data_IF_392132992557
#
_entry.id   IF_392132992557
#
_cell.length_a   1.000
_cell.length_b   1.000
_cell.length_c   1.000
_cell.angle_alpha   90.00
_cell.angle_beta   90.00
_cell.angle_gamma   90.00
#
_symmetry.space_group_name_H-M   'P 1'
#
loop_
_entity.id
_entity.type
_entity.pdbx_description
1 polymer ?
#
# COMPACT_ATOMS: atom_id res chain seq x y z
N UNK A 1 -2.04 24.29 -21.09
CA UNK A 1 -3.49 24.25 -21.70
C UNK A 1 -3.56 23.52 -22.91
N UNK A 2 -2.84 24.35 -24.00
CA UNK A 2 -3.08 24.23 -25.28
C UNK A 2 -3.02 22.29 -25.82
N UNK A 3 -2.01 21.44 -25.19
CA UNK A 3 -1.62 20.42 -25.75
C UNK A 3 -3.16 18.91 -25.40
N UNK A 4 -3.82 19.39 -24.23
CA UNK A 4 -4.37 18.56 -23.84
C UNK A 4 -5.57 18.99 -24.98
N UNK A 5 -6.15 19.83 -25.20
CA UNK A 5 -7.65 20.36 -25.74
C UNK A 5 -7.30 20.27 -27.03
N UNK A 6 -6.06 20.18 -27.75
CA UNK A 6 -5.44 19.65 -29.03
C UNK A 6 -5.71 17.85 -29.49
N UNK A 7 -5.66 17.11 -28.29
CA UNK A 7 -5.59 15.92 -28.29
C UNK A 7 -6.31 15.15 -27.02
N UNK A 8 -7.69 15.84 -26.82
CA UNK A 8 -8.57 15.22 -25.79
C UNK A 8 -9.90 14.35 -26.38
N UNK A 9 -9.18 14.09 -27.51
CA UNK A 9 -9.98 13.46 -27.95
C UNK A 9 -9.24 11.99 -28.72
N UNK A 10 -7.88 12.27 -28.15
CA UNK A 10 -7.01 10.86 -29.08
C UNK A 10 -7.62 9.47 -27.58
N UNK A 11 -7.10 8.42 -28.80
CA UNK A 11 -7.13 6.88 -27.45
C UNK A 11 -6.62 7.09 -26.55
N UNK A 12 -5.18 7.51 -26.21
CA UNK A 12 -4.07 7.80 -25.51
C UNK A 12 -4.00 8.88 -24.22
N UNK A 13 -5.28 10.03 -24.27
CA UNK A 13 -5.12 10.74 -23.54
C UNK A 13 -5.70 10.15 -22.39
N UNK A 14 -5.22 10.53 -21.17
CA UNK A 14 -5.00 9.54 -19.67
C UNK A 14 -5.28 8.42 -19.47
N UNK A 15 -4.10 7.76 -20.64
CA UNK A 15 -4.02 6.23 -20.44
C UNK A 15 -2.60 6.72 -19.90
N UNK A 16 -2.01 5.85 -18.97
CA UNK A 16 -0.98 5.68 -17.97
C UNK A 16 -0.19 3.94 -18.41
N UNK A 17 0.95 4.17 -19.01
CA UNK A 17 1.67 3.06 -19.49
C UNK A 17 3.27 3.12 -18.70
N UNK A 18 3.33 1.82 -17.69
CA UNK A 18 4.33 1.42 -16.98
C UNK A 18 5.33 0.32 -17.52
N UNK A 19 6.30 0.58 -17.28
CA UNK A 19 7.66 0.05 -18.15
C UNK A 19 8.14 -0.44 -17.04
N UNK A 20 8.59 -1.37 -16.55
CA UNK A 20 9.74 -1.85 -15.36
C UNK A 20 10.54 -3.28 -15.57
N UNK A 21 11.65 -3.49 -15.33
CA UNK A 21 12.23 -4.61 -15.09
C UNK A 21 11.43 -5.44 -13.35
N UNK A 22 11.12 -7.03 -13.71
CA UNK A 22 10.92 -7.54 -13.06
C UNK A 22 11.15 -7.23 -11.51
N UNK A 23 10.32 -6.68 -10.58
CA UNK A 23 11.13 -6.04 -9.18
C UNK A 23 11.40 -6.70 -8.21
N UNK A 24 12.87 -6.40 -7.82
CA UNK A 24 13.40 -7.55 -6.89
C UNK A 24 13.49 -7.18 -6.00
N UNK A 25 12.58 -5.87 -4.94
CA UNK A 25 11.82 -5.68 -3.30
C UNK A 25 10.19 -5.65 -4.17
N UNK A 26 10.02 -5.84 -2.55
CA UNK A 26 8.36 -5.56 -2.39
C UNK A 26 8.02 -3.82 -3.15
N UNK A 27 8.62 -3.16 -3.00
CA UNK A 27 8.51 -1.98 -3.19
C UNK A 27 7.82 -1.87 -4.43
N UNK A 28 9.17 -1.95 -5.24
CA UNK A 28 8.80 -2.30 -7.14
C UNK A 28 7.17 -3.03 -7.25
N UNK A 29 7.19 -3.58 -6.65
CA UNK A 29 5.85 -4.93 -6.73
C UNK A 29 4.49 -4.07 -7.04
N UNK A 30 4.05 -2.97 -6.90
CA UNK A 30 3.42 -2.23 -6.42
C UNK A 30 2.09 -1.92 -7.79
N UNK A 31 3.07 -2.47 -9.22
CA UNK A 31 2.36 -2.64 -10.21
C UNK A 31 2.05 -4.10 -10.57
N UNK A 32 2.25 -5.29 -10.04
CA UNK A 32 2.06 -6.60 -10.65
C UNK A 32 0.69 -6.91 -10.21
N UNK A 33 -0.02 -5.92 -9.10
CA UNK A 33 -1.54 -5.62 -8.80
C UNK A 33 -2.39 -5.64 -10.17
N UNK A 34 -1.93 -5.01 -10.96
CA UNK A 34 -2.44 -4.62 -12.47
C UNK A 34 -3.06 -5.91 -13.24
N UNK A 35 -1.85 -6.97 -12.77
CA UNK A 35 -2.50 -8.12 -13.34
C UNK A 35 -3.91 -9.20 -13.06
N UNK A 36 -4.23 -8.58 -11.80
CA UNK A 36 -5.36 -9.42 -11.38
C UNK A 36 -6.81 -8.21 -11.46
N UNK A 37 -6.56 -6.92 -12.39
CA UNK A 37 -7.27 -6.44 -12.74
C UNK A 37 -7.22 -6.03 -14.44
N UNK A 38 -6.75 -6.75 -15.16
CA UNK A 38 -6.91 -6.77 -16.25
C UNK A 38 -8.39 -8.07 -16.79
N UNK A 39 -9.42 -7.76 -17.01
CA UNK A 39 -10.08 -8.43 -17.28
C UNK A 39 -9.78 -8.47 -19.34
N UNK A 40 -9.46 -10.11 -18.93
CA UNK A 40 -8.76 -10.60 -20.36
C UNK A 40 -9.68 -10.66 -21.59
N UNK A 41 -11.62 -10.99 -21.23
CA UNK A 41 -12.40 -10.56 -21.98
C UNK A 41 -12.59 -9.51 -22.74
N UNK A 42 -12.80 -8.64 -21.97
CA UNK A 42 -12.49 -6.68 -22.70
C UNK A 42 -11.42 -6.70 -23.28
N UNK A 43 -10.04 -7.25 -22.92
CA UNK A 43 -9.24 -7.24 -23.94
C UNK A 43 -9.17 -7.62 -25.45
N UNK A 44 -9.71 -8.93 -25.00
CA UNK A 44 -9.66 -9.82 -26.47
C UNK A 44 -11.08 -9.72 -27.25
N UNK A 45 -11.69 -8.72 -26.16
CA UNK A 45 -12.86 -7.72 -26.82
C UNK A 45 -12.30 -6.63 -28.15
N UNK A 46 -11.77 -6.25 -27.38
CA UNK A 46 -10.50 -4.90 -27.87
C UNK A 46 -9.55 -5.29 -29.09
N UNK A 47 -9.28 -6.63 -28.90
CA UNK A 47 -8.53 -6.82 -29.89
C UNK A 47 -9.53 -7.49 -31.30
N UNK A 48 -10.31 -8.33 -30.91
CA UNK A 48 -11.25 -8.46 -32.36
C UNK A 48 -11.90 -6.85 -32.83
N UNK A 49 -12.19 -6.00 -32.01
CA UNK A 49 -12.70 -4.85 -32.56
C UNK A 49 -11.68 -3.88 -33.01
N UNK A 50 -9.89 -4.07 -33.01
CA UNK A 50 -9.03 -3.61 -33.38
C UNK A 50 -8.77 -3.70 -35.11
N UNK A 51 -9.32 -5.68 -34.97
CA UNK A 51 -9.34 -6.75 -36.14
C UNK A 51 -10.80 -6.61 -36.90
N UNK A 52 -11.23 -6.03 -36.84
CA UNK A 52 -12.83 -5.56 -37.84
C UNK A 52 -12.48 -3.76 -38.18
N UNK A 53 -11.90 -2.98 -37.09
CA UNK A 53 -11.12 -2.04 -37.59
C UNK A 53 -10.12 -1.71 -39.23
N UNK A 54 -9.49 -2.83 -38.97
CA UNK A 54 -8.35 -3.26 -39.79
C UNK A 54 -9.30 -3.54 -41.10
N UNK A 55 -9.69 -4.20 -41.26
CA UNK A 55 -10.76 -5.12 -42.12
C UNK A 55 -11.43 -4.39 -42.73
N UNK A 56 -12.16 -3.63 -42.18
CA UNK A 56 -13.32 -2.50 -42.64
C UNK A 56 -12.51 -1.41 -43.74
N UNK A 57 -10.98 -0.84 -42.81
CA UNK A 57 -10.53 0.33 -43.64
C UNK A 57 -9.89 -0.34 -45.35
N UNK A 58 -8.88 -1.77 -44.82
CA UNK A 58 -8.73 -2.40 -45.98
C UNK A 58 -9.71 -2.83 -47.06
N UNK A 59 -11.15 -3.05 -46.40
CA UNK A 59 -12.17 -3.35 -47.79
C UNK A 59 -12.47 -1.69 -48.29
N UNK A 60 -12.32 -0.72 -47.50
CA UNK A 60 -12.67 0.46 -48.06
C UNK A 60 -11.69 1.02 -49.14
N UNK A 61 -10.21 0.49 -48.47
CA UNK A 61 -9.08 0.56 -49.46
C UNK A 61 -9.43 0.08 -50.97
N UNK A 62 -9.41 -1.14 -50.68
CA UNK A 62 -10.16 -2.20 -52.23
C UNK A 62 -11.08 -1.56 -53.20
N UNK A 63 -11.76 -1.39 -52.34
CA UNK A 63 -12.90 -0.31 -53.08
C UNK A 63 -12.97 0.78 -54.00
N UNK A 64 -12.00 1.72 -53.10
CA UNK A 64 -10.98 2.56 -53.84
C UNK A 64 -10.46 2.39 -55.17
N UNK A 65 -9.32 1.56 -54.80
CA UNK A 65 -8.44 1.23 -56.30
C UNK A 65 -8.91 0.50 -57.20
N UNK A 66 -10.26 0.15 -56.99
CA UNK A 66 -11.56 -0.47 -58.08
C UNK A 66 -12.32 0.15 -58.77
N UNK A 67 -11.99 1.93 -58.09
CA UNK A 67 -12.94 3.09 -58.23
C UNK A 67 -14.32 2.53 -58.26
N UNK A 68 -14.95 1.30 -56.94
CA UNK A 68 -16.59 1.47 -56.86
C UNK A 68 -16.74 2.15 -55.88
N UNK A 69 -17.86 2.68 -56.21
CA UNK A 69 -18.75 3.41 -54.86
C UNK A 69 -18.58 2.98 -53.58
N UNK A 70 -18.06 3.48 -52.39
CA UNK A 70 -18.18 2.99 -51.07
C UNK A 70 -19.68 3.29 -50.91
N UNK A 71 -19.82 1.76 -50.07
CA UNK A 71 -21.47 2.22 -49.16
C UNK A 71 -21.12 2.81 -47.86
N UNK A 72 -22.43 3.60 -47.92
CA UNK A 72 -22.60 4.60 -47.09
C UNK A 72 -22.16 3.94 -45.54
N UNK A 73 -22.87 2.21 -45.32
CA UNK A 73 -22.91 1.72 -43.93
C UNK A 73 -21.23 1.64 -43.81
N UNK A 74 -20.57 1.49 -44.70
CA UNK A 74 -18.78 0.92 -44.16
C UNK A 74 -18.47 2.07 -43.13
N UNK A 75 -18.28 3.54 -43.95
CA UNK A 75 -17.84 4.73 -42.92
C UNK A 75 -18.08 5.32 -41.44
N UNK A 76 -19.80 4.53 -41.53
CA UNK A 76 -20.49 4.52 -39.95
C UNK A 76 -20.43 3.59 -39.64
N UNK A 77 -20.11 2.28 -39.93
CA UNK A 77 -19.79 1.57 -39.15
C UNK A 77 -18.49 1.67 -38.87
N UNK A 78 -17.68 1.69 -39.51
CA UNK A 78 -16.03 2.25 -38.81
C UNK A 78 -16.20 3.34 -38.07
N UNK A 79 -17.06 4.10 -37.72
CA UNK A 79 -16.66 5.74 -36.89
C UNK A 79 -17.66 4.65 -35.50
N UNK A 80 -18.53 3.91 -35.37
CA UNK A 80 -18.98 3.29 -34.40
C UNK A 80 -17.99 2.19 -33.76
N UNK A 81 -17.34 1.30 -34.67
CA UNK A 81 -16.21 0.58 -34.08
C UNK A 81 -15.23 1.21 -33.28
N UNK A 82 -14.67 2.78 -33.93
CA UNK A 82 -13.81 3.46 -33.15
C UNK A 82 -14.32 4.47 -31.89
N UNK A 83 -15.59 4.60 -31.99
CA UNK A 83 -16.00 5.30 -31.04
C UNK A 83 -16.42 4.02 -29.70
N UNK A 84 -16.62 2.81 -30.07
CA UNK A 84 -16.83 1.62 -29.04
C UNK A 84 -15.49 1.09 -29.12
N UNK A 85 -14.38 1.34 -29.11
CA UNK A 85 -12.88 1.07 -29.21
C UNK A 85 -12.83 2.00 -28.03
N UNK A 86 -12.67 3.20 -28.46
CA UNK A 86 -12.22 4.05 -27.40
C UNK A 86 -13.03 4.07 -25.91
N UNK A 87 -14.13 3.97 -25.69
CA UNK A 87 -15.29 3.03 -24.73
C UNK A 87 -14.64 2.25 -23.88
N UNK A 88 -14.02 0.93 -24.40
CA UNK A 88 -13.47 -0.24 -24.35
C UNK A 88 -12.22 0.18 -23.66
N UNK A 89 -11.32 0.87 -24.42
CA UNK A 89 -10.45 1.23 -23.69
C UNK A 89 -9.86 2.41 -23.04
N UNK A 90 -10.77 2.96 -22.35
CA UNK A 90 -11.11 4.04 -20.99
C UNK A 90 -11.15 2.97 -19.88
N UNK A 91 -11.80 2.39 -20.08
CA UNK A 91 -11.48 0.92 -18.67
C UNK A 91 -10.66 0.14 -18.96
N UNK A 92 -10.27 -0.26 -19.80
CA UNK A 92 -9.22 -1.32 -20.09
C UNK A 92 -8.07 -1.57 -18.99
N UNK A 93 -7.92 -1.72 -18.30
CA UNK A 93 -6.13 -2.68 -17.86
C UNK A 93 -5.58 -3.18 -18.63
N UNK A 94 -4.53 -3.47 -19.31
CA UNK A 94 -3.56 -4.10 -19.57
C UNK A 94 -2.75 -4.74 -19.27
N UNK A 95 -1.69 -5.76 -18.72
CA UNK A 95 -0.90 -6.51 -18.40
C UNK A 95 -0.31 -7.43 -19.05
N UNK A 96 1.03 -7.04 -19.33
CA UNK A 96 1.89 -8.29 -20.06
C UNK A 96 3.49 -8.47 -19.17
N UNK A 97 3.62 -9.68 -19.22
CA UNK A 97 5.32 -9.85 -18.65
C UNK A 97 5.87 -10.12 -20.35
N UNK A 98 7.25 -9.79 -20.49
CA UNK A 98 8.05 -10.43 -21.52
C UNK A 98 9.59 -10.21 -21.02
N UNK A 99 9.99 -11.69 -21.04
CA UNK A 99 11.29 -12.25 -20.88
C UNK A 99 12.11 -11.72 -22.14
N UNK A 100 13.68 -11.60 -21.40
CA UNK A 100 14.57 -11.05 -22.82
C UNK A 100 14.42 -12.08 -23.37
N UNK A 101 14.14 -13.88 -23.24
CA UNK A 101 14.42 -14.97 -24.15
C UNK A 101 13.54 -14.95 -25.47
N UNK A 102 12.29 -13.83 -25.75
CA UNK A 102 11.40 -13.71 -26.54
C UNK A 102 12.14 -13.42 -27.81
N UNK A 103 13.61 -12.36 -27.34
CA UNK A 103 14.23 -11.71 -28.00
C UNK A 103 15.20 -12.59 -28.02
N UNK A 104 15.50 -13.64 -28.34
CA UNK A 104 16.53 -15.12 -28.21
C UNK A 104 17.38 -14.96 -29.85
N UNK A 105 16.04 -14.71 -30.67
CA UNK A 105 16.84 -14.59 -32.31
C UNK A 105 17.56 -13.35 -32.52
N UNK A 106 17.28 -12.14 -32.04
CA UNK A 106 17.92 -11.23 -31.96
C UNK A 106 19.27 -11.35 -31.16
N UNK A 107 19.28 -11.32 -30.31
CA UNK A 107 20.12 -11.26 -29.00
C UNK A 107 21.24 -12.38 -29.35
N UNK A 108 21.02 -13.45 -29.45
CA UNK A 108 21.80 -14.82 -29.92
C UNK A 108 21.83 -15.13 -28.23
N UNK A 109 22.16 -16.89 -28.33
CA UNK A 109 21.76 -17.51 -26.90
C UNK A 109 23.49 -17.03 -26.16
N UNK A 110 24.74 -16.35 -26.67
CA UNK A 110 25.74 -15.90 -26.14
C UNK A 110 25.63 -14.69 -25.01
N UNK A 111 24.80 -13.87 -25.81
CA UNK A 111 24.05 -13.06 -25.00
C UNK A 111 23.88 -13.09 -23.57
N UNK A 112 22.66 -14.29 -23.72
CA UNK A 112 21.84 -15.23 -21.95
C UNK A 112 23.03 -15.45 -21.29
N UNK A 113 24.09 -16.29 -21.89
CA UNK A 113 25.23 -17.07 -21.32
C UNK A 113 26.08 -15.82 -20.43
N UNK A 114 26.61 -14.87 -21.16
CA UNK A 114 26.87 -13.72 -20.78
C UNK A 114 25.92 -13.23 -19.68
N UNK A 115 24.94 -12.81 -19.99
CA UNK A 115 24.21 -12.11 -18.60
C UNK A 115 24.44 -13.30 -17.28
N UNK A 116 24.17 -14.23 -17.39
CA UNK A 116 23.84 -15.63 -16.70
C UNK A 116 25.49 -15.47 -15.45
N UNK A 117 26.34 -15.01 -16.33
CA UNK A 117 27.45 -15.22 -16.12
C UNK A 117 27.94 -13.65 -14.67
N UNK A 118 27.58 -12.78 -15.25
CA UNK A 118 27.95 -10.89 -15.30
C UNK A 118 26.97 -10.59 -13.58
N UNK A 119 25.20 -11.42 -14.32
CA UNK A 119 24.13 -10.65 -12.81
C UNK A 119 24.33 -11.92 -11.79
N UNK A 120 24.00 -11.58 -11.00
CA UNK A 120 23.69 -12.35 -9.64
C UNK A 120 22.53 -12.89 -9.60
N UNK A 121 22.32 -14.01 -9.31
CA UNK A 121 20.93 -15.00 -9.68
C UNK A 121 19.53 -14.29 -9.38
N UNK A 122 19.79 -13.63 -8.39
CA UNK A 122 18.15 -12.86 -8.52
C UNK A 122 18.11 -11.84 -9.51
N UNK A 123 19.11 -10.96 -9.90
CA UNK A 123 18.84 -9.85 -11.34
C UNK A 123 18.58 -10.88 -12.07
N UNK A 124 19.39 -12.31 -12.60
CA UNK A 124 19.28 -12.43 -13.64
C UNK A 124 17.56 -13.37 -13.94
N UNK A 125 17.03 -13.77 -12.44
CA UNK A 125 15.24 -14.38 -12.40
C UNK A 125 14.96 -12.76 -13.09
N UNK A 126 15.27 -11.77 -12.25
CA UNK A 126 14.41 -10.69 -12.28
C UNK A 126 13.91 -9.87 -13.64
N UNK A 127 15.37 -9.56 -14.20
CA UNK A 127 16.10 -8.79 -14.94
C UNK A 127 16.01 -9.43 -16.41
N UNK A 128 16.65 -10.48 -16.63
CA UNK A 128 16.78 -11.21 -18.02
C UNK A 128 15.31 -12.44 -18.22
N UNK A 129 14.79 -13.27 -17.47
CA UNK A 129 13.99 -14.32 -17.05
C UNK A 129 12.49 -13.68 -16.68
N UNK A 130 12.33 -12.17 -16.24
CA UNK A 130 10.78 -12.25 -15.81
C UNK A 130 10.38 -12.49 -15.06
N UNK A 131 10.91 -13.29 -14.26
CA UNK A 131 10.56 -14.15 -12.95
C UNK A 131 10.28 -13.56 -11.86
N UNK A 132 8.85 -13.43 -11.05
CA UNK A 132 8.48 -12.86 -10.26
C UNK A 132 9.38 -13.40 -8.71
N UNK A 133 10.37 -12.85 -8.46
CA UNK A 133 10.69 -12.81 -6.80
C UNK A 133 9.62 -13.24 -5.66
N UNK A 134 8.88 -14.58 -5.65
CA UNK A 134 7.72 -14.40 -4.28
C UNK A 134 8.36 -13.83 -3.02
N UNK A 135 7.55 -13.07 -2.43
CA UNK A 135 7.82 -12.91 -1.00
C UNK A 135 8.27 -13.88 -0.59
N UNK A 136 10.01 -13.81 0.23
CA UNK A 136 10.61 -15.00 0.72
C UNK A 136 9.49 -15.51 1.58
N UNK A 137 9.40 -16.57 1.42
CA UNK A 137 9.00 -17.72 2.54
C UNK A 137 9.42 -17.73 3.89
N UNK A 138 10.78 -16.79 3.69
CA UNK A 138 12.23 -17.02 4.27
C UNK A 138 12.35 -15.57 5.25
N UNK A 139 11.40 -15.32 5.15
CA UNK A 139 10.88 -13.29 5.62
C UNK A 139 10.36 -13.57 7.13
N UNK A 140 11.08 -12.79 8.08
CA UNK A 140 10.33 -12.45 9.51
C UNK A 140 9.17 -13.23 9.25
N UNK A 141 7.95 -13.03 8.87
CA UNK A 141 6.43 -12.98 8.38
C UNK A 141 6.14 -13.54 7.54
N UNK A 142 6.47 -14.94 7.75
CA UNK A 142 6.86 -15.96 6.71
C UNK A 142 5.26 -16.20 6.22
N UNK A 143 4.16 -16.47 7.19
CA UNK A 143 2.97 -16.44 7.34
C UNK A 143 1.79 -15.76 7.00
N UNK A 144 2.32 -14.33 6.77
CA UNK A 144 1.30 -13.51 6.20
C UNK A 144 0.95 -13.59 4.72
N UNK A 145 -0.40 -13.89 4.76
CA UNK A 145 -0.25 -14.03 2.91
C UNK A 145 -1.37 -13.05 2.16
N UNK A 146 -1.40 -12.92 0.96
CA UNK A 146 -2.43 -11.54 0.44
C UNK A 146 -3.89 -11.38 1.02
N UNK A 147 -4.18 -12.63 1.40
CA UNK A 147 -5.73 -12.10 1.79
C UNK A 147 -6.11 -11.88 3.18
N UNK A 148 -5.09 -11.45 3.82
CA UNK A 148 -4.90 -10.53 5.16
C UNK A 148 -4.46 -9.07 4.53
N UNK A 149 -4.86 -8.75 3.48
CA UNK A 149 -4.96 -7.10 3.27
C UNK A 149 -6.35 -7.00 2.33
N UNK A 150 -6.92 -5.80 2.91
CA UNK A 150 -8.63 -6.01 2.62
C UNK A 150 -8.30 -3.83 2.11
N UNK A 151 -8.83 -3.75 1.01
CA UNK A 151 -9.30 -2.36 1.12
C UNK A 151 -10.92 -2.11 1.56
N UNK A 152 -10.80 -0.58 2.12
CA UNK A 152 -12.27 -0.18 3.22
C UNK A 152 -11.92 1.38 2.68
N UNK A 153 -12.95 1.52 1.83
CA UNK A 153 -12.38 3.01 1.36
C UNK A 153 -14.46 2.90 1.63
N UNK A 154 -14.23 4.38 1.96
CA UNK A 154 -16.22 4.75 2.26
C UNK A 154 -16.20 5.37 0.77
N UNK A 155 -16.79 4.84 -0.21
CA UNK A 155 -16.93 5.66 -1.66
C UNK A 155 -18.21 6.78 -1.58
N UNK A 156 -18.87 6.38 -0.64
CA UNK A 156 -20.32 7.54 -0.54
C UNK A 156 -19.85 8.75 0.23
N UNK A 157 -18.80 8.45 1.07
CA UNK A 157 -18.01 9.38 1.96
C UNK A 157 -17.04 10.38 0.92
N UNK A 158 -16.49 9.72 -0.20
CA UNK A 158 -15.76 9.95 -1.11
C UNK A 158 -16.46 11.02 -1.84
N UNK A 159 -17.64 10.17 -2.97
CA UNK A 159 -18.40 11.24 -3.47
C UNK A 159 -19.38 12.25 -2.46
N UNK A 160 -19.34 12.45 -1.67
CA UNK A 160 -19.38 13.55 -0.63
C UNK A 160 -19.45 14.62 -0.35
N UNK A 161 -17.45 14.33 -0.54
CA UNK A 161 -17.05 15.75 -0.62
C UNK A 161 -16.66 15.77 -2.10
N UNK A 162 -17.62 15.64 -3.36
CA UNK A 162 -17.27 15.87 -4.65
C UNK A 162 -15.99 15.87 -4.97
N UNK A 163 -15.57 14.79 -4.40
CA UNK A 163 -13.91 14.01 -5.42
C UNK A 163 -14.34 13.39 -6.93
N UNK A 164 -14.93 13.39 -7.44
CA UNK A 164 -15.27 13.24 -8.88
C UNK A 164 -15.34 15.23 -9.36
N UNK A 165 -15.72 15.53 -8.38
CA UNK A 165 -15.69 17.14 -9.20
C UNK A 165 -14.46 17.71 -8.93
N UNK A 166 -13.74 17.36 -8.22
CA UNK A 166 -12.52 17.70 -7.76
C UNK A 166 -10.86 17.04 -8.40
N UNK A 167 -11.29 15.68 -8.67
CA UNK A 167 -10.76 15.11 -9.88
C UNK A 167 -11.02 15.53 -11.39
N UNK A 168 -12.20 16.17 -11.36
CA UNK A 168 -12.40 16.07 -12.97
C UNK A 168 -11.90 17.91 -13.26
N UNK A 169 -11.88 18.60 -12.25
CA UNK A 169 -11.51 19.88 -11.96
C UNK A 169 -10.00 20.04 -12.63
N UNK A 170 -9.48 19.18 -11.56
CA UNK A 170 -7.87 18.56 -11.44
C UNK A 170 -7.46 18.59 -12.99
N UNK A 171 -8.17 17.21 -13.42
CA UNK A 171 -7.80 16.60 -14.90
C UNK A 171 -7.48 18.06 -15.88
N UNK A 172 -8.90 18.80 -15.68
CA UNK A 172 -8.37 20.33 -16.63
C UNK A 172 -7.81 20.95 -16.54
N UNK A 173 -6.99 20.95 -15.97
CA UNK A 173 -5.53 21.70 -14.99
C UNK A 173 -4.29 21.36 -14.24
N UNK A 174 -4.36 20.27 -14.69
CA UNK A 174 -2.93 18.95 -14.17
C UNK A 174 -1.79 20.26 -14.12
N UNK A 175 -1.24 21.22 -14.75
CA UNK A 175 -0.25 22.58 -14.28
C UNK A 175 -0.51 22.99 -13.62
N UNK A 176 -1.76 23.82 -13.28
CA UNK A 176 -1.44 24.38 -11.94
C UNK A 176 -1.52 23.51 -10.49
N UNK A 177 -1.91 22.07 -10.84
CA UNK A 177 -2.14 21.00 -9.38
C UNK A 177 -0.51 21.21 -9.36
N UNK A 178 0.03 20.48 -10.15
CA UNK A 178 1.79 20.30 -9.73
C UNK A 178 2.35 21.98 -9.87
N UNK A 179 2.13 22.85 -9.90
CA UNK A 179 2.16 24.16 -9.19
C UNK A 179 2.29 24.37 -7.85
N UNK A 180 1.22 24.22 -7.48
CA UNK A 180 0.60 24.66 -6.70
C UNK A 180 0.75 23.63 -5.42
N UNK A 181 0.99 22.17 -5.51
CA UNK A 181 0.89 21.10 -4.28
C UNK A 181 -0.32 20.69 -3.92
N UNK A 182 -1.76 21.51 -5.05
CA UNK A 182 -2.64 21.10 -4.50
C UNK A 182 -3.03 19.63 -4.18
N UNK A 183 -2.73 18.85 -4.92
CA UNK A 183 -2.32 17.11 -4.35
C UNK A 183 -2.32 16.79 -2.48
N UNK A 184 -1.40 17.65 -2.30
CA UNK A 184 -0.60 17.14 -1.13
C UNK A 184 -1.52 17.71 0.20
N UNK A 185 -2.46 18.87 -0.46
CA UNK A 185 -3.50 19.57 0.10
C UNK A 185 -4.83 18.87 0.05
N UNK A 186 -4.73 18.24 -0.45
CA UNK A 186 -6.13 16.94 -0.99
C UNK A 186 -6.30 16.20 -0.21
N UNK A 187 -4.38 15.09 -0.05
CA UNK A 187 -4.61 13.93 0.65
C UNK A 187 -4.46 14.80 2.09
N UNK A 188 -4.02 15.86 2.84
CA UNK A 188 -4.13 16.58 4.37
C UNK A 188 -5.22 16.48 4.88
N UNK A 189 -6.79 16.71 3.69
CA UNK A 189 -8.20 16.95 3.97
C UNK A 189 -8.16 15.68 4.39
N UNK A 190 -8.06 14.69 3.87
CA UNK A 190 -8.46 13.45 4.08
C UNK A 190 -8.54 12.91 5.72
N UNK A 191 -9.61 12.52 6.23
CA UNK A 191 -9.58 11.95 7.79
C UNK A 191 -10.29 10.60 8.04
N UNK A 192 -10.58 10.20 8.71
CA UNK A 192 -11.24 8.59 9.02
C UNK A 192 -12.27 8.10 8.54
N UNK A 193 -12.82 9.38 8.24
CA UNK A 193 -14.48 9.10 7.51
C UNK A 193 -14.67 8.51 6.10
N UNK A 194 -13.15 8.76 5.98
CA UNK A 194 -12.82 8.06 4.42
C UNK A 194 -12.52 5.96 4.44
N UNK A 195 -12.40 5.90 5.53
CA UNK A 195 -12.33 4.58 5.88
C UNK A 195 -13.64 4.03 6.18
N UNK A 196 -14.00 2.58 5.79
CA UNK A 196 -15.20 1.71 6.06
C UNK A 196 -14.98 1.15 6.86
N UNK A 197 -14.24 0.54 7.49
CA UNK A 197 -13.52 -0.47 8.38
C UNK A 197 -13.39 0.05 9.84
N UNK A 198 -13.81 1.45 10.57
CA UNK A 198 -13.73 2.23 11.57
C UNK A 198 -15.00 1.81 12.54
N UNK A 199 -14.67 1.03 13.91
CA UNK A 199 -15.92 1.44 14.72
C UNK A 199 -15.91 2.52 15.46
N UNK A 200 -16.93 2.97 15.52
CA UNK A 200 -16.81 4.48 15.76
C UNK A 200 -16.85 4.25 17.19
N UNK A 201 -17.67 3.37 17.62
CA UNK A 201 -17.97 3.06 19.25
C UNK A 201 -16.82 2.50 20.33
N UNK A 202 -15.74 2.10 19.16
CA UNK A 202 -14.79 1.16 19.83
C UNK A 202 -13.49 2.21 20.49
N UNK A 203 -12.32 2.13 21.46
CA UNK A 203 -11.76 2.95 21.49
C UNK A 203 -10.56 2.37 20.16
N UNK A 204 -9.59 3.36 19.94
CA UNK A 204 -8.15 2.83 18.91
C UNK A 204 -6.97 2.34 19.74
N UNK A 205 -6.85 1.30 19.54
CA UNK A 205 -5.38 0.57 19.72
C UNK A 205 -4.18 0.93 19.37
N UNK A 206 -3.30 1.15 20.01
CA UNK A 206 -2.14 1.24 19.12
C UNK A 206 -0.76 0.68 19.88
N UNK A 207 0.13 1.30 19.07
CA UNK A 207 1.35 0.29 19.23
C UNK A 207 2.68 1.13 18.27
N UNK A 208 3.97 1.64 19.25
CA UNK A 208 4.39 2.23 18.51
C UNK A 208 6.14 1.60 18.74
N UNK A 209 6.95 2.31 17.73
CA UNK A 209 8.58 2.37 18.04
C UNK A 209 8.52 3.75 18.34
N UNK A 210 9.97 3.39 18.90
CA UNK A 210 11.04 5.31 18.78
C UNK A 210 12.22 4.96 18.76
N UNK A 211 12.52 5.93 18.02
CA UNK A 211 13.81 6.01 17.30
C UNK A 211 14.28 7.37 17.07
N UNK A 212 15.27 7.14 16.93
CA UNK A 212 16.41 8.50 16.90
C UNK A 212 16.09 9.09 15.31
N UNK A 213 16.01 8.73 14.31
CA UNK A 213 15.84 8.93 13.13
C UNK A 213 13.84 8.69 12.47
N UNK A 214 13.71 7.94 12.92
CA UNK A 214 11.90 7.66 12.35
C UNK A 214 11.30 6.90 13.96
N UNK A 215 9.62 7.42 13.83
CA UNK A 215 9.18 7.02 15.00
C UNK A 215 7.73 6.68 14.14
N UNK A 216 7.32 5.28 14.65
CA UNK A 216 6.12 4.59 13.91
C UNK A 216 4.71 4.56 14.65
N UNK A 217 3.95 5.16 14.56
CA UNK A 217 2.48 4.57 14.98
C UNK A 217 1.65 3.09 14.45
N UNK A 218 1.43 1.95 14.82
CA UNK A 218 0.58 1.44 13.91
C UNK A 218 -1.00 1.32 14.97
N UNK A 219 -2.13 1.70 14.42
CA UNK A 219 -3.35 1.99 14.85
C UNK A 219 -4.45 0.51 14.32
N UNK A 220 -4.79 0.08 15.21
CA UNK A 220 -5.95 -1.22 15.03
C UNK A 220 -7.29 -1.17 15.50
N UNK A 221 -7.91 -2.23 15.46
CA UNK A 221 -8.85 -2.26 16.58
C UNK A 221 -9.67 -4.13 16.12
N UNK A 222 -9.20 -4.81 17.60
CA UNK A 222 -9.83 -6.08 17.36
C UNK A 222 -11.18 -6.21 17.18
N UNK A 223 -11.53 -7.11 16.49
CA UNK A 223 -12.99 -7.78 16.04
C UNK A 223 -13.53 -8.76 16.27
N UNK A 224 -13.98 -9.49 16.76
CA UNK A 224 -14.11 -10.93 17.28
C UNK A 224 -12.77 -11.65 17.09
N UNK A 225 -12.43 -12.43 15.92
CA UNK A 225 -11.29 -13.03 16.00
C UNK A 225 -10.14 -12.41 15.32
N UNK A 226 -10.69 -11.40 14.74
CA UNK A 226 -9.56 -10.45 13.71
C UNK A 226 -9.12 -9.21 14.32
N UNK A 227 -7.89 -8.78 14.40
CA UNK A 227 -7.06 -7.62 14.47
C UNK A 227 -7.83 -7.03 13.27
N UNK A 228 -8.10 -5.45 12.72
CA UNK A 228 -7.48 -4.89 12.03
C UNK A 228 -6.63 -3.53 12.00
N UNK A 229 -5.51 -3.92 11.24
CA UNK A 229 -5.10 -2.72 11.23
C UNK A 229 -5.78 -1.40 9.97
N UNK A 230 -5.97 -0.67 10.83
CA UNK A 230 -6.52 0.73 10.50
C UNK A 230 -5.70 1.41 9.55
N UNK A 231 -4.61 2.11 10.04
CA UNK A 231 -4.28 2.83 9.70
C UNK A 231 -2.68 2.90 10.41
N UNK A 232 -1.14 2.93 9.96
CA UNK A 232 0.49 3.51 10.44
C UNK A 232 0.59 4.39 10.03
N UNK A 233 1.47 5.53 10.92
CA UNK A 233 1.92 6.75 10.41
C UNK A 233 3.13 6.59 11.23
N UNK A 234 4.01 7.28 10.50
CA UNK A 234 5.52 7.84 10.58
C UNK A 234 6.11 9.18 10.50
N UNK A 235 6.74 9.42 11.04
CA UNK A 235 7.76 10.50 10.92
C UNK A 235 8.74 10.43 11.02
N UNK A 236 9.88 10.88 9.97
CA UNK A 236 11.18 11.21 9.81
C UNK A 236 11.75 12.34 10.56
N UNK A 237 13.35 12.14 10.49
CA UNK A 237 14.22 13.50 11.17
C UNK A 237 13.80 14.43 10.67
N UNK A 238 13.62 15.15 11.81
CA UNK A 238 13.37 17.08 11.68
C UNK A 238 11.72 16.82 12.94
N UNK A 239 11.09 16.03 12.51
CA UNK A 239 9.50 15.56 12.92
C UNK A 239 9.84 14.22 14.39
N UNK A 240 8.99 14.80 15.41
CA UNK A 240 9.42 13.65 16.25
C UNK A 240 7.70 13.45 16.94
N UNK A 241 7.78 12.76 17.98
CA UNK A 241 6.86 12.04 18.63
C UNK A 241 5.91 13.05 18.58
N UNK A 242 5.66 14.64 19.10
CA UNK A 242 4.89 15.21 18.75
C UNK A 242 3.82 15.69 18.18
N UNK A 243 4.82 15.82 16.85
CA UNK A 243 4.07 15.66 15.32
C UNK A 243 3.45 14.69 15.01
N UNK A 244 4.17 13.15 15.33
CA UNK A 244 3.66 12.14 15.06
C UNK A 244 2.07 11.40 16.02
N UNK A 245 2.45 12.31 16.43
CA UNK A 245 0.82 12.22 17.68
C UNK A 245 -0.59 13.42 17.21
N UNK A 246 0.37 14.62 16.63
CA UNK A 246 -0.39 15.26 16.19
C UNK A 246 -1.12 14.46 14.76
N UNK A 247 -0.53 13.98 13.76
CA UNK A 247 -0.87 13.74 13.05
C UNK A 247 -1.93 12.80 12.54
N UNK A 248 -1.61 11.72 13.92
CA UNK A 248 -2.96 10.73 14.24
C UNK A 248 -3.93 11.51 14.51
N UNK A 249 -4.16 12.36 15.78
CA UNK A 249 -5.20 13.22 16.39
C UNK A 249 -5.86 13.78 15.48
N UNK A 250 -5.45 14.41 13.98
CA UNK A 250 -5.80 15.25 13.10
C UNK A 250 -6.71 14.41 12.36
N UNK A 251 -6.20 13.00 11.95
CA UNK A 251 -6.86 11.77 11.14
C UNK A 251 -7.62 11.14 12.06
N UNK A 252 -7.70 11.16 12.99
CA UNK A 252 -8.58 10.20 13.85
C UNK A 252 -9.96 11.64 14.60
N UNK A 253 -9.80 13.13 13.90
CA UNK A 253 -10.28 14.37 14.73
C UNK A 253 -11.97 14.09 14.60
N UNK A 254 -12.45 12.92 13.63
CA UNK A 254 -13.68 12.96 13.41
C UNK A 254 -14.06 11.66 14.26
N UNK A 255 -13.21 10.79 15.02
CA UNK A 255 -13.90 9.53 15.73
C UNK A 255 -14.29 9.69 16.56
N UNK A 256 -15.38 9.53 17.21
CA UNK A 256 -16.46 9.67 18.28
C UNK A 256 -15.96 9.33 19.91
N UNK A 257 -14.95 7.99 19.61
CA UNK A 257 -14.50 7.64 20.62
C UNK A 257 -13.55 8.26 20.92
N UNK A 258 -12.93 9.24 21.86
CA UNK A 258 -11.39 9.72 21.87
C UNK A 258 -10.96 9.16 23.03
N UNK A 259 -10.76 7.66 22.76
CA UNK A 259 -10.16 6.86 23.60
C UNK A 259 -9.07 6.35 22.99
N UNK A 260 -7.45 6.13 23.64
CA UNK A 260 -6.47 5.36 22.59
C UNK A 260 -6.02 4.71 23.83
N UNK A 261 -6.22 3.17 23.74
CA UNK A 261 -5.51 2.19 24.56
C UNK A 261 -4.02 2.26 24.02
N UNK A 262 -2.75 2.37 24.47
CA UNK A 262 -1.71 2.29 24.42
C UNK A 262 -0.56 1.38 25.01
N UNK A 263 -0.40 0.51 23.78
CA UNK A 263 0.33 -0.49 24.15
C UNK A 263 2.06 0.00 24.08
N UNK A 264 2.54 -0.65 25.10
CA UNK A 264 4.14 -0.30 25.36
C UNK A 264 5.22 -1.10 26.31
N UNK A 265 6.34 -1.38 25.94
CA UNK A 265 6.72 -2.55 26.92
C UNK A 265 8.26 -1.13 27.45
N UNK A 266 9.43 -2.06 27.81
CA UNK A 266 10.52 -1.54 28.84
C UNK A 266 10.89 0.05 27.99
N UNK A 267 10.94 -0.53 26.42
CA UNK A 267 11.60 0.47 25.79
C UNK A 267 11.11 1.69 25.78
N UNK A 268 9.69 2.44 25.83
CA UNK A 268 9.35 3.20 26.00
C UNK A 268 9.47 4.22 27.30
N UNK A 269 10.40 3.29 28.31
CA UNK A 269 10.23 3.97 29.41
C UNK A 269 11.84 4.68 29.78
N UNK A 270 12.73 4.12 28.59
CA UNK A 270 14.06 4.86 28.26
C UNK A 270 14.54 6.18 28.09
N UNK A 271 15.23 6.69 28.62
CA UNK A 271 15.73 8.15 28.76
C UNK A 271 16.61 8.65 27.63
N UNK A 272 17.31 7.58 26.98
CA UNK A 272 18.44 7.81 26.11
C UNK A 272 18.45 9.27 25.05
N UNK A 273 17.09 9.52 24.83
CA UNK A 273 16.94 9.99 23.31
C UNK A 273 15.76 11.47 23.94
N UNK A 274 15.31 11.35 25.23
CA UNK A 274 14.54 12.75 25.81
C UNK A 274 15.30 13.74 26.30
N UNK A 275 14.96 14.98 25.53
CA UNK A 275 15.80 16.29 25.86
C UNK A 275 14.71 16.52 27.39
N UNK A 276 15.21 16.89 28.30
CA UNK A 276 14.51 17.13 29.63
C UNK A 276 13.98 15.57 30.63
N UNK A 277 14.74 15.03 30.88
CA UNK A 277 14.85 13.77 30.92
C UNK A 277 13.25 12.75 31.42
N UNK A 278 12.49 12.94 30.56
CA UNK A 278 10.98 12.64 29.97
C UNK A 278 11.71 11.37 29.38
N UNK A 279 10.56 9.93 29.60
CA UNK A 279 10.79 8.90 28.94
C UNK A 279 9.30 9.01 27.56
N UNK A 280 9.82 8.63 27.11
CA UNK A 280 8.84 8.07 25.59
C UNK A 280 7.58 7.75 26.09
N UNK A 281 7.35 7.29 26.82
CA UNK A 281 5.76 6.88 27.48
C UNK A 281 5.25 8.13 27.55
N UNK A 282 5.87 9.25 28.31
CA UNK A 282 4.91 10.34 29.21
C UNK A 282 4.71 11.16 28.10
N UNK A 283 5.66 11.01 27.39
CA UNK A 283 5.98 12.27 26.17
C UNK A 283 4.54 12.33 24.81
N UNK A 284 3.93 10.88 24.63
CA UNK A 284 3.27 9.98 24.00
C UNK A 284 1.80 10.23 24.76
N UNK A 285 1.74 9.87 25.99
CA UNK A 285 0.39 10.22 26.93
C UNK A 285 0.35 11.67 26.75
N UNK A 286 1.07 12.85 27.60
CA UNK A 286 0.53 14.25 27.68
C UNK A 286 0.26 14.62 25.78
N UNK A 287 1.04 13.71 24.86
CA UNK A 287 0.53 14.92 23.56
C UNK A 287 -0.92 14.04 23.40
N UNK A 288 -0.99 12.79 23.59
CA UNK A 288 -2.19 12.95 23.39
C UNK A 288 -3.14 13.53 24.09
N UNK A 289 -3.39 13.43 25.60
CA UNK A 289 -4.54 14.26 26.46
C UNK A 289 -4.32 15.60 25.77
N UNK A 290 -3.24 16.16 25.62
CA UNK A 290 -2.99 17.98 24.99
C UNK A 290 -3.82 18.04 23.77
N UNK A 291 -4.22 16.86 23.20
CA UNK A 291 -5.28 16.80 21.34
C UNK A 291 -6.57 16.33 22.40
N UNK A 292 -6.89 16.27 23.29
CA UNK A 292 -8.02 15.83 24.08
C UNK A 292 -8.41 14.53 23.91
N UNK A 293 -7.41 13.62 23.86
CA UNK A 293 -7.45 12.22 24.09
C UNK A 293 -7.38 11.39 25.10
N UNK A 294 -7.97 10.72 25.64
CA UNK A 294 -7.71 10.13 27.09
C UNK A 294 -7.06 8.17 26.32
N UNK A 295 -6.11 8.28 27.02
CA UNK A 295 -5.01 7.45 27.46
C UNK A 295 -5.39 6.18 28.25
N UNK A 296 -5.25 4.96 27.69
CA UNK A 296 -5.22 3.71 28.31
C UNK A 296 -4.01 3.29 28.23
N UNK A 297 -3.29 3.18 28.92
CA UNK A 297 -1.81 2.59 29.07
C UNK A 297 -1.54 1.15 29.44
N UNK A 298 -1.30 1.14 28.79
CA UNK A 298 -1.04 -1.00 29.03
C UNK A 298 0.28 -1.34 28.75
N UNK A 299 0.94 -1.44 30.08
CA UNK A 299 2.46 -1.78 30.06
C UNK A 299 2.69 -3.49 29.89
N UNK A 300 3.46 -4.08 29.01
CA UNK A 300 3.44 -5.18 28.48
C UNK A 300 4.66 -5.77 29.19
N UNK A 301 5.71 -5.22 30.13
CA UNK A 301 6.55 -6.03 30.44
C UNK A 301 8.27 -5.75 29.91
N UNK A 302 9.27 -6.19 30.10
CA UNK A 302 9.92 -6.54 29.10
C UNK A 302 9.74 -6.96 27.36
N UNK A 303 10.77 -6.32 26.44
CA UNK A 303 10.54 -6.78 25.35
C UNK A 303 10.47 -8.36 24.69
N UNK A 304 9.76 -8.82 24.43
CA UNK A 304 9.69 -10.12 23.88
C UNK A 304 10.64 -10.51 23.06
N UNK A 305 10.93 -11.59 23.43
CA UNK A 305 12.09 -12.36 22.59
C UNK A 305 11.97 -12.56 21.20
N UNK A 306 12.64 -12.14 20.09
CA UNK A 306 12.28 -12.43 18.52
C UNK A 306 12.08 -13.79 18.53
N UNK A 307 12.69 -14.78 18.91
CA UNK A 307 11.81 -16.23 18.36
C UNK A 307 10.47 -16.35 19.33
N UNK A 308 9.77 -16.38 20.35
CA UNK A 308 8.67 -15.79 20.57
C UNK A 308 8.11 -14.88 19.80
N UNK A 309 8.59 -14.25 19.60
CA UNK A 309 7.54 -12.74 18.74
C UNK A 309 7.35 -13.55 17.27
N UNK A 310 8.62 -14.33 16.80
CA UNK A 310 8.32 -14.98 15.42
C UNK A 310 7.27 -16.04 15.54
N UNK A 311 7.42 -16.61 16.63
CA UNK A 311 6.13 -17.83 16.50
C UNK A 311 4.76 -17.48 16.82
N UNK A 312 4.59 -16.37 17.66
CA UNK A 312 3.29 -15.75 18.14
C UNK A 312 2.69 -15.34 17.09
N UNK A 313 3.59 -14.28 16.30
CA UNK A 313 2.70 -13.49 15.25
C UNK A 313 2.75 -14.66 13.69
N UNK A 314 3.60 -15.43 13.31
CA UNK A 314 2.74 -16.28 12.01
C UNK A 314 2.11 -17.63 12.64
N UNK A 315 2.29 -17.51 13.93
CA UNK A 315 0.56 -18.34 14.29
C UNK A 315 -0.65 -17.44 14.38
N UNK A 316 -0.35 -16.12 14.38
CA UNK A 316 -1.92 -15.25 14.70
C UNK A 316 -2.12 -15.02 13.39
N UNK A 317 -1.23 -14.85 12.30
CA UNK A 317 -1.36 -15.37 10.50
C UNK A 317 -2.03 -16.48 10.29
N UNK A 318 -1.57 -17.77 10.86
CA UNK A 318 -2.30 -18.85 10.84
C UNK A 318 -3.28 -18.92 11.08
N UNK A 319 -4.03 -18.08 11.71
CA UNK A 319 -4.92 -18.79 12.54
C UNK A 319 -5.16 -19.47 13.85
N UNK A 320 -3.87 -19.58 14.39
CA UNK A 320 -3.92 -20.68 15.55
C UNK A 320 -3.97 -19.69 17.02
N UNK A 321 -4.17 -18.61 16.94
CA UNK A 321 -3.91 -17.35 18.00
C UNK A 321 -5.65 -16.48 17.92
N UNK A 322 -5.64 -16.25 19.12
CA UNK A 322 -6.85 -15.50 19.49
C UNK A 322 -7.61 -14.16 18.26
N UNK A 323 -6.32 -13.69 17.61
CA UNK A 323 -6.55 -12.46 16.78
C UNK A 323 -5.36 -12.75 15.63
N UNK A 324 -6.92 -12.74 14.60
CA UNK A 324 -5.59 -13.00 13.30
C UNK A 324 -5.32 -11.49 13.06
N UNK A 325 -4.14 -11.02 12.04
CA UNK A 325 -4.22 -9.55 11.71
C UNK A 325 -4.52 -9.42 10.68
N UNK A 326 -5.76 -8.24 9.83
CA UNK A 326 -5.65 -8.16 8.71
C UNK A 326 -5.13 -6.49 8.13
N UNK A 327 -4.78 -6.23 7.30
CA UNK A 327 -4.28 -4.65 6.96
C UNK A 327 -5.41 -4.60 6.43
N UNK A 328 -5.32 -2.85 6.05
CA UNK A 328 -6.39 -2.00 5.52
C UNK A 328 -4.97 -1.65 4.01
N UNK A 329 -4.81 -1.80 3.12
CA UNK A 329 -4.57 -1.84 1.94
C UNK A 329 -3.38 -0.33 1.78
N UNK A 330 -4.55 -0.01 1.55
CA UNK A 330 -4.84 2.04 1.06
C UNK A 330 -3.53 2.58 2.07
N UNK A 331 -3.85 2.42 3.46
CA UNK A 331 -3.15 3.12 4.94
C UNK A 331 -2.14 2.52 5.20
N UNK A 332 -1.59 1.32 4.29
CA UNK A 332 -0.45 0.53 5.60
C UNK A 332 0.23 0.07 4.55
N UNK A 333 0.53 0.78 3.40
CA UNK A 333 1.25 0.56 2.05
C UNK A 333 2.89 0.11 2.66
N UNK A 334 3.15 0.92 3.26
CA UNK A 334 4.25 1.42 4.01
C UNK A 334 4.90 0.63 4.94
N UNK A 335 3.86 0.00 5.50
CA UNK A 335 3.54 -0.78 6.77
C UNK A 335 4.07 -2.71 6.28
N UNK A 336 3.20 -2.58 5.19
CA UNK A 336 2.63 -3.65 4.33
C UNK A 336 4.12 -3.92 3.60
N UNK A 337 4.98 -2.91 3.46
CA UNK A 337 6.35 -2.76 3.01
C UNK A 337 6.97 -3.22 3.93
N UNK A 338 7.02 -2.98 5.23
CA UNK A 338 8.12 -3.29 5.82
C UNK A 338 8.40 -4.44 6.38
N UNK A 339 7.44 -4.92 6.53
CA UNK A 339 6.39 -6.36 6.73
C UNK A 339 7.02 -7.78 6.22
N UNK A 340 6.86 -7.20 4.61
CA UNK A 340 7.04 -8.28 3.42
C UNK A 340 8.81 -8.12 3.19
N UNK A 341 9.08 -7.03 3.49
CA UNK A 341 11.02 -6.64 3.39
C UNK A 341 11.52 -7.42 4.93
N UNK A 342 11.07 -7.52 6.16
CA UNK A 342 11.59 -7.80 7.35
C UNK A 342 12.48 -9.36 6.90
N UNK A 343 13.65 -9.14 6.92
CA UNK A 343 14.42 -10.66 6.72
C UNK A 343 14.42 -11.31 8.30
N UNK A 344 14.82 -12.67 8.29
CA UNK A 344 15.14 -13.49 9.27
C UNK A 344 16.56 -13.72 9.31
N UNK A 345 17.57 -13.82 10.43
CA UNK A 345 18.42 -14.42 10.25
C UNK A 345 18.50 -15.46 12.01
N UNK A 346 19.39 -16.66 11.68
CA UNK A 346 19.33 -17.58 12.52
C UNK A 346 20.32 -16.64 13.59
N UNK A 347 19.47 -16.63 14.96
CA UNK A 347 20.84 -16.18 16.01
C UNK A 347 21.38 -17.48 16.96
N UNK A 348 21.76 -17.47 17.94
CA UNK A 348 21.97 -18.52 19.06
C UNK A 348 20.52 -19.08 19.45
N UNK A 349 20.06 -18.39 19.21
CA UNK A 349 18.75 -18.77 20.35
C UNK A 349 17.11 -19.39 19.46
N UNK A 350 17.68 -18.96 18.45
CA UNK A 350 16.40 -18.93 17.73
C UNK A 350 16.49 -17.85 16.47
N UNK A 351 15.23 -18.08 16.09
CA UNK A 351 15.16 -16.81 14.95
C UNK A 351 14.68 -15.28 15.15
N UNK A 352 15.67 -14.52 14.62
CA UNK A 352 15.84 -13.52 14.81
C UNK A 352 15.15 -12.28 13.41
N UNK A 353 14.72 -11.00 13.87
CA UNK A 353 14.67 -10.40 12.96
C UNK A 353 15.96 -9.61 12.26
N UNK A 354 16.53 -9.77 10.67
CA UNK A 354 17.46 -9.24 10.49
C UNK A 354 17.32 -7.36 10.22
N UNK A 355 17.97 -7.21 11.21
CA UNK A 355 18.39 -5.26 11.21
C UNK A 355 19.43 -4.66 10.65
N UNK A 356 20.21 -5.90 9.39
CA UNK A 356 21.87 -5.36 9.12
C UNK A 356 21.56 -4.37 8.45
N UNK A 357 20.57 -3.99 7.46
CA UNK A 357 20.03 -2.66 6.40
C UNK A 357 20.05 -1.84 7.06
N UNK A 358 19.26 -1.58 8.54
CA UNK A 358 19.46 -0.06 9.35
C UNK A 358 20.29 0.50 9.96
N UNK A 359 21.72 -0.19 9.95
CA UNK A 359 22.98 -0.39 10.63
C UNK A 359 24.12 0.05 9.14
N UNK A 360 24.00 -0.19 7.85
CA UNK A 360 24.82 0.66 6.84
C UNK A 360 24.67 1.85 7.03
N UNK A 361 25.65 2.77 6.60
CA UNK A 361 25.90 4.01 6.10
C UNK A 361 24.62 4.15 5.20
N UNK A 362 23.76 5.23 5.39
CA UNK A 362 22.74 5.86 4.65
C UNK A 362 22.88 6.22 3.12
N UNK A 363 22.89 5.60 2.24
CA UNK A 363 22.06 6.49 0.86
C UNK A 363 21.49 7.98 1.37
N UNK A 364 21.19 8.60 0.60
CA UNK A 364 20.44 10.07 0.95
C UNK A 364 18.88 9.70 0.79
N UNK A 365 18.62 8.56 0.47
CA UNK A 365 17.30 8.01 0.74
C UNK A 365 17.55 6.81 1.78
N UNK A 366 16.63 6.97 2.76
CA UNK A 366 16.15 6.17 3.74
C UNK A 366 14.88 5.32 3.47
N UNK A 367 15.64 3.88 3.28
CA UNK A 367 14.24 3.19 2.50
C UNK A 367 13.44 2.91 3.76
N UNK A 368 12.18 2.81 3.41
CA UNK A 368 11.23 1.52 4.55
C UNK A 368 11.45 0.54 4.28
N UNK A 369 11.84 0.33 3.02
CA UNK A 369 11.97 -1.29 2.85
C UNK A 369 13.10 -2.10 3.55
N UNK A 370 14.16 -1.22 3.97
CA UNK A 370 15.52 -1.69 5.21
C UNK A 370 15.38 -1.24 6.48
N UNK A 371 13.90 -0.66 6.38
CA UNK A 371 13.41 -0.77 8.61
C UNK A 371 12.65 -1.96 8.95
N UNK A 372 13.32 -1.28 10.17
CA UNK A 372 11.72 -2.49 11.22
C UNK A 372 11.00 -1.98 11.97
N UNK A 373 11.26 -0.79 12.20
CA UNK A 373 10.67 0.60 13.12
C UNK A 373 9.30 0.34 12.73
N UNK A 374 8.64 0.36 11.79
CA UNK A 374 6.78 0.52 11.46
C UNK A 374 6.40 -1.25 11.88
N UNK A 375 7.58 -2.34 11.76
CA UNK A 375 7.11 -3.85 12.33
C UNK A 375 7.55 -3.89 13.24
N UNK A 376 8.38 -3.10 14.29
CA UNK A 376 8.00 -3.42 15.55
C UNK A 376 7.35 -2.62 16.65
N UNK A 377 6.42 -1.67 15.51
CA UNK A 377 5.14 -1.21 16.17
C UNK A 377 4.42 -2.10 16.15
N UNK A 378 3.99 -2.53 14.93
CA UNK A 378 3.08 -3.60 14.54
C UNK A 378 3.05 -4.70 15.73
N UNK A 379 3.99 -5.36 16.12
CA UNK A 379 4.67 -6.48 16.63
C UNK A 379 4.02 -5.84 18.77
N UNK A 380 4.62 -4.52 18.67
CA UNK A 380 3.93 -4.39 19.98
C UNK A 380 2.53 -4.29 20.49
N UNK A 381 1.33 -3.39 19.28
CA UNK A 381 0.38 -3.67 18.75
C UNK A 381 -0.60 -4.80 18.97
N UNK A 382 0.43 -6.08 17.94
CA UNK A 382 -0.42 -7.42 17.87
C UNK A 382 -0.49 -8.00 19.17
N UNK A 383 0.70 -7.98 20.09
CA UNK A 383 1.16 -8.50 21.02
C UNK A 383 0.49 -8.17 22.61
N UNK A 384 0.48 -6.48 22.10
CA UNK A 384 -1.02 -5.89 23.10
C UNK A 384 -2.14 -5.78 23.16
N UNK A 385 -2.77 -6.43 22.08
CA UNK A 385 -4.26 -6.94 21.44
C UNK A 385 -4.24 -8.20 22.01
N UNK A 386 -3.01 -9.37 21.67
CA UNK A 386 -3.89 -10.82 22.16
C UNK A 386 -3.65 -10.71 23.03
N UNK A 387 -2.39 -10.34 24.00
CA UNK A 387 -2.22 -10.55 25.62
C UNK A 387 -3.49 -9.91 26.37
N UNK A 388 -4.10 -8.77 26.31
CA UNK A 388 -4.65 -7.80 27.11
C UNK A 388 -5.72 -7.42 26.27
N UNK A 389 -6.94 -8.76 26.09
CA UNK A 389 -8.49 -8.45 25.46
C UNK A 389 -8.87 -6.79 25.55
N UNK A 390 -9.41 -6.54 24.93
CA UNK A 390 -9.84 -4.59 25.21
C UNK A 390 -10.95 -4.48 26.31
N UNK A 391 -11.82 -5.87 25.82
CA UNK A 391 -12.97 -5.49 26.80
C UNK A 391 -12.78 -5.95 28.28
N UNK A 392 -11.53 -5.98 28.87
CA UNK A 392 -10.83 -6.55 30.42
C UNK A 392 -10.54 -4.80 30.23
N UNK A 393 -9.78 -3.93 29.79
CA UNK A 393 -9.20 -2.67 29.73
C UNK A 393 -10.45 -1.58 29.35
N UNK A 394 -11.43 -2.13 28.26
CA UNK A 394 -12.74 -0.69 28.55
C UNK A 394 -13.73 -1.71 28.82
N UNK A 395 -14.64 -1.34 30.08
CA UNK A 395 -15.81 -2.16 30.02
C UNK A 395 -16.81 -1.16 29.16
N UNK A 396 -17.45 -1.76 28.17
CA UNK A 396 -18.68 -1.62 27.83
C UNK A 396 -19.75 -1.58 28.22
N UNK A 397 -19.96 -0.24 28.90
CA UNK A 397 -21.44 -0.09 29.14
C UNK A 397 -22.58 -0.44 28.70
N UNK A 398 -22.87 -1.78 28.62
CA UNK A 398 -24.00 -2.34 27.68
C UNK A 398 -25.09 -2.40 28.50
N UNK A 399 -25.33 -0.69 27.97
CA UNK A 399 -26.79 -0.20 28.34
C UNK A 399 -28.16 -0.84 28.20
N UNK A 400 -28.33 -1.43 29.51
CA UNK A 400 -29.67 -2.15 29.49
C UNK A 400 -30.70 -1.29 29.26
N UNK A 401 -31.67 -1.35 28.11
CA UNK A 401 -32.76 -1.00 27.46
C UNK A 401 -34.11 -1.97 29.06
N UNK A 402 -34.10 -1.06 29.72
CA UNK A 402 -35.49 -1.60 30.41
C UNK A 402 -36.40 -1.36 29.59
#
# INVERSE_FOLDING_TARGET
GGIRSYFGHHSFNHSMMVRSDMPQTTKGSWFLHYEDKMDTELIDTIKGTIYKIWQTKERIAQLKEQRKPIPSYLPNYLKWLDQSLNKMRSVAVYYKEYSTLENLQLLGEEYIRQMKRDLTPKTFQTSILCQKIGISHDGFYSSMQEYHKYDASDFDYLDSLGYDRIIKEAQQDLYTIHANNQFSTLNSSLDCRTDSDIDPMQPLCIGMDYNANINWIVCGQPRANRLNILKSFYVKFERKIPALVADFCTYYAPHPNKTVIYYYDATALGSNYAVNDQDFHWVVVHEFERHGWQVIDVYLGNPMRHDEKYLLINQGFAGKQRLMPYFNRQNNDDLILAIQSAGVERGRNGFRKNKYMEKQPKSEEDLLEHRTDGTDAFDTLYIGCEKFPQHDLYPICVGGVR
#
